data_IF_297754531217
#
_entry.id   IF_297754531217
#
_cell.length_a   1.000
_cell.length_b   1.000
_cell.length_c   1.000
_cell.angle_alpha   90.00
_cell.angle_beta   90.00
_cell.angle_gamma   90.00
#
_symmetry.space_group_name_H-M   'P 1'
#
loop_
_entity.id
_entity.type
_entity.pdbx_description
1 polymer ?
#
# COMPACT_ATOMS: atom_id res chain seq x y z
N UNK A 1 11.94 26.15 -20.83
CA UNK A 1 13.02 25.77 -20.68
C UNK A 1 14.02 26.86 -19.23
N UNK A 2 14.31 27.74 -19.23
CA UNK A 2 15.06 28.58 -18.53
C UNK A 2 14.28 28.44 -17.13
N UNK A 3 13.21 29.07 -17.23
CA UNK A 3 12.13 29.06 -16.19
C UNK A 3 12.04 28.03 -15.28
N UNK A 4 11.75 26.96 -15.41
CA UNK A 4 11.87 25.71 -14.84
C UNK A 4 12.84 25.20 -14.54
N UNK A 5 14.35 25.81 -14.70
CA UNK A 5 15.91 25.49 -13.70
C UNK A 5 15.40 26.37 -12.73
N UNK A 6 14.97 27.88 -13.11
CA UNK A 6 15.37 28.99 -11.96
C UNK A 6 14.15 28.97 -10.51
N UNK A 7 13.05 27.82 -11.21
CA UNK A 7 11.95 27.28 -9.89
C UNK A 7 12.77 26.15 -9.09
N UNK A 8 13.88 25.27 -10.10
CA UNK A 8 14.83 24.13 -9.08
C UNK A 8 16.00 25.07 -8.88
N UNK A 9 16.30 26.18 -8.96
CA UNK A 9 17.65 26.63 -8.42
C UNK A 9 17.05 27.42 -6.79
N UNK A 10 16.03 27.58 -6.80
CA UNK A 10 15.60 28.51 -5.72
C UNK A 10 14.63 27.39 -4.78
N UNK A 11 14.85 26.21 -4.53
CA UNK A 11 15.01 24.88 -3.69
C UNK A 11 15.86 25.02 -2.77
N UNK A 12 15.92 26.40 -2.48
CA UNK A 12 17.31 25.59 -1.24
C UNK A 12 16.68 25.30 -0.24
N UNK A 13 17.41 24.24 -0.07
CA UNK A 13 17.75 23.51 1.30
C UNK A 13 16.48 23.39 2.72
N UNK A 14 15.28 23.15 2.15
CA UNK A 14 13.87 22.19 3.44
C UNK A 14 13.71 20.85 3.12
N UNK A 15 13.90 20.17 3.42
CA UNK A 15 13.37 18.88 3.42
C UNK A 15 11.72 19.05 3.64
N UNK A 16 10.92 18.39 2.68
CA UNK A 16 9.59 18.42 2.86
C UNK A 16 9.24 18.22 4.05
N UNK A 17 8.56 18.77 4.72
CA UNK A 17 7.95 18.11 6.02
C UNK A 17 6.64 17.30 5.66
N UNK A 18 6.26 16.52 6.52
CA UNK A 18 5.32 15.18 6.20
C UNK A 18 3.92 16.24 5.71
N UNK A 19 3.36 17.35 6.16
CA UNK A 19 2.58 18.31 5.18
C UNK A 19 2.80 18.56 3.99
N UNK A 20 3.90 19.42 4.10
CA UNK A 20 4.51 19.57 2.18
C UNK A 20 4.42 18.20 1.51
N UNK A 21 4.86 17.02 1.79
CA UNK A 21 4.78 15.92 0.94
C UNK A 21 3.01 15.09 0.55
N UNK A 22 2.40 15.65 1.75
CA UNK A 22 1.35 15.25 1.25
C UNK A 22 0.33 16.20 0.55
N UNK A 23 0.69 17.39 0.52
CA UNK A 23 -0.21 18.50 0.00
C UNK A 23 0.28 18.38 -1.38
N UNK A 24 1.66 17.94 -1.67
CA UNK A 24 2.09 17.82 -3.27
C UNK A 24 1.55 16.17 -3.58
N UNK A 25 1.49 15.18 -2.84
CA UNK A 25 0.83 14.44 -3.14
C UNK A 25 -0.83 14.70 -4.31
N UNK A 26 -1.33 15.36 -3.18
CA UNK A 26 -2.99 15.94 -3.85
C UNK A 26 -2.67 16.46 -4.70
N UNK A 27 -1.95 17.10 -5.50
CA UNK A 27 -1.62 17.81 -6.74
C UNK A 27 -1.73 17.05 -7.56
N UNK A 28 -0.39 15.80 -7.66
CA UNK A 28 -0.13 15.44 -8.28
C UNK A 28 -1.19 14.21 -9.50
N UNK A 29 -2.31 14.13 -8.73
CA UNK A 29 -3.31 13.43 -9.74
C UNK A 29 -4.04 14.70 -10.38
N UNK A 30 -3.93 15.73 -10.26
CA UNK A 30 -4.26 16.57 -11.14
C UNK A 30 -3.40 17.03 -12.03
N UNK A 31 -2.35 17.05 -12.22
CA UNK A 31 -1.52 17.33 -13.64
C UNK A 31 -2.00 16.60 -14.56
N UNK A 32 -2.04 15.66 -14.78
CA UNK A 32 -2.84 14.44 -15.20
C UNK A 32 -4.17 13.69 -15.03
N UNK A 33 -4.96 14.39 -14.85
CA UNK A 33 -6.00 13.96 -14.18
C UNK A 33 -7.05 12.39 -15.03
N UNK A 34 -7.34 13.38 -16.52
CA UNK A 34 -7.66 12.03 -17.40
C UNK A 34 -7.10 10.68 -16.92
N UNK A 35 -5.66 10.27 -16.95
CA UNK A 35 -5.31 9.29 -16.80
C UNK A 35 -5.24 8.81 -15.53
N UNK A 36 -5.40 9.64 -14.42
CA UNK A 36 -5.26 9.51 -13.08
C UNK A 36 -6.79 8.63 -12.88
N UNK A 37 -8.22 9.90 -13.42
CA UNK A 37 -9.38 9.07 -13.45
C UNK A 37 -9.14 7.56 -14.15
N UNK A 38 -9.22 7.18 -15.71
CA UNK A 38 -9.09 5.90 -16.44
C UNK A 38 -8.54 5.03 -15.58
N UNK A 39 -7.37 5.42 -14.76
CA UNK A 39 -6.42 4.61 -13.44
C UNK A 39 -7.57 3.97 -12.52
N UNK A 40 -7.70 5.04 -11.92
CA UNK A 40 -8.96 5.11 -10.79
C UNK A 40 -10.40 3.95 -10.86
N UNK A 41 -10.71 3.80 -12.35
CA UNK A 41 -11.55 3.27 -12.43
C UNK A 41 -11.68 2.15 -13.32
N UNK A 42 -10.30 1.58 -13.57
CA UNK A 42 -9.58 0.54 -14.05
C UNK A 42 -8.93 -0.52 -12.64
N UNK A 43 -8.86 0.59 -11.88
CA UNK A 43 -8.77 -0.58 -10.27
C UNK A 43 -9.56 -0.65 -9.89
N UNK A 44 -11.03 0.19 -9.71
CA UNK A 44 -11.99 -0.32 -8.86
C UNK A 44 -12.65 -0.92 -9.64
N UNK A 45 -13.15 -1.28 -10.96
CA UNK A 45 -14.40 -1.72 -11.14
C UNK A 45 -13.80 -3.88 -11.34
N UNK A 46 -12.36 -4.02 -11.23
CA UNK A 46 -12.22 -5.76 -10.74
C UNK A 46 -12.49 -5.67 -9.01
N UNK A 47 -12.05 -5.11 -8.72
CA UNK A 47 -12.12 -4.87 -7.20
C UNK A 47 -13.93 -5.21 -6.65
N UNK A 48 -14.55 -3.88 -7.24
CA UNK A 48 -15.70 -4.09 -7.12
C UNK A 48 -16.91 -5.37 -7.54
N UNK A 49 -16.40 -5.95 -9.04
CA UNK A 49 -16.97 -6.94 -9.23
C UNK A 49 -16.30 -8.06 -8.13
N UNK A 50 -15.17 -8.45 -7.97
CA UNK A 50 -14.62 -9.61 -6.87
C UNK A 50 -15.16 -9.68 -6.07
N UNK A 51 -15.71 -8.39 -5.02
CA UNK A 51 -15.96 -8.01 -3.88
C UNK A 51 -17.69 -8.81 -4.10
N UNK A 52 -18.55 -8.29 -4.95
CA UNK A 52 -19.78 -8.96 -5.11
C UNK A 52 -19.91 -10.34 -5.52
N UNK A 53 -18.87 -10.72 -6.56
CA UNK A 53 -18.71 -12.55 -7.13
C UNK A 53 -18.28 -12.95 -5.39
N UNK A 54 -17.54 -12.47 -4.37
CA UNK A 54 -17.32 -13.04 -3.25
C UNK A 54 -18.67 -13.06 -2.50
N UNK A 55 -19.44 -11.93 -2.01
CA UNK A 55 -20.82 -11.85 -1.54
C UNK A 55 -21.83 -13.13 -2.12
N UNK A 56 -21.76 -13.10 -3.83
CA UNK A 56 -22.64 -14.50 -3.58
C UNK A 56 -22.51 -15.57 -3.55
N UNK A 57 -21.34 -15.97 -3.45
CA UNK A 57 -20.24 -17.67 -4.02
C UNK A 57 -20.30 -17.39 -2.09
N UNK A 58 -19.65 -16.98 -1.15
CA UNK A 58 -18.93 -17.25 -0.16
C UNK A 58 -20.29 -16.79 0.75
N UNK A 59 -21.26 -15.67 0.95
CA UNK A 59 -22.31 -15.02 1.57
C UNK A 59 -23.35 -15.89 2.14
N UNK A 60 -23.54 -16.93 1.09
CA UNK A 60 -24.52 -18.73 1.50
C UNK A 60 -23.84 -19.31 2.61
N UNK A 61 -22.50 -19.53 2.22
CA UNK A 61 -21.78 -20.56 3.17
C UNK A 61 -21.33 -20.01 4.27
N UNK A 62 -21.09 -18.82 4.56
CA UNK A 62 -20.84 -18.14 5.62
C UNK A 62 -22.04 -17.98 6.80
N UNK A 63 -23.31 -17.52 6.06
CA UNK A 63 -24.67 -17.77 6.88
C UNK A 63 -24.84 -19.30 7.45
N UNK A 64 -24.89 -19.95 6.30
CA UNK A 64 -25.15 -21.33 6.51
C UNK A 64 -24.33 -22.38 7.74
N UNK A 65 -22.94 -21.63 7.79
CA UNK A 65 -21.84 -21.75 9.11
C UNK A 65 -21.85 -21.76 9.87
N UNK A 66 -22.26 -20.38 10.54
CA UNK A 66 -22.73 -19.63 11.37
C UNK A 66 -24.11 -20.38 12.36
N UNK A 67 -25.13 -20.61 11.09
CA UNK A 67 -26.95 -21.16 11.39
C UNK A 67 -26.12 -22.60 12.66
N UNK A 68 -24.97 -23.29 11.71
CA UNK A 68 -24.57 -24.50 11.80
C UNK A 68 -23.94 -24.68 13.05
N UNK A 69 -22.96 -23.34 13.21
CA UNK A 69 -22.19 -23.14 14.74
C UNK A 69 -22.97 -22.88 15.74
N UNK A 70 -24.03 -22.07 15.83
CA UNK A 70 -25.00 -21.85 17.05
C UNK A 70 -25.96 -23.22 17.58
N UNK A 71 -25.93 -24.08 16.20
CA UNK A 71 -26.71 -25.30 16.61
C UNK A 71 -25.72 -26.44 16.63
N UNK A 72 -24.30 -26.07 17.16
CA UNK A 72 -23.23 -26.90 17.29
C UNK A 72 -23.44 -28.39 16.17
N UNK A 73 -23.85 -28.25 15.17
CA UNK A 73 -24.20 -29.18 13.81
C UNK A 73 -22.74 -28.94 12.86
N UNK A 74 -21.79 -28.51 13.12
CA UNK A 74 -21.24 -27.97 11.89
C UNK A 74 -20.24 -28.80 10.96
N UNK A 75 -20.78 -29.06 9.78
CA UNK A 75 -19.73 -29.59 8.86
C UNK A 75 -18.51 -29.28 8.87
N UNK A 76 -17.51 -30.30 8.84
CA UNK A 76 -15.96 -30.11 8.46
C UNK A 76 -15.92 -29.69 7.05
N UNK A 77 -17.10 -30.56 5.90
CA UNK A 77 -16.46 -30.09 4.67
C UNK A 77 -16.73 -28.65 4.28
N UNK A 78 -18.17 -28.29 4.64
CA UNK A 78 -18.61 -26.82 4.80
C UNK A 78 -17.05 -25.62 4.77
N UNK A 79 -16.73 -26.18 6.12
CA UNK A 79 -16.02 -25.20 6.70
C UNK A 79 -14.57 -25.20 5.59
N UNK A 80 -14.17 -26.40 5.75
CA UNK A 80 -13.18 -26.69 4.27
C UNK A 80 -13.34 -26.28 2.96
N UNK A 81 -15.07 -26.28 2.52
CA UNK A 81 -15.11 -25.79 1.51
C UNK A 81 -15.24 -23.75 1.13
N UNK A 82 -15.57 -23.05 2.51
CA UNK A 82 -15.28 -21.74 2.35
C UNK A 82 -13.49 -21.40 2.88
N UNK A 83 -13.14 -22.44 3.36
CA UNK A 83 -11.58 -22.00 3.40
C UNK A 83 -11.13 -21.62 1.71
N UNK A 84 -11.07 -22.80 1.41
CA UNK A 84 -10.91 -23.24 -0.18
C UNK A 84 -11.13 -21.83 -0.97
N UNK A 85 -12.57 -21.34 -1.05
CA UNK A 85 -13.33 -20.21 -1.84
C UNK A 85 -12.57 -19.15 -0.79
N UNK A 86 -12.70 -18.78 0.44
CA UNK A 86 -12.03 -17.59 0.72
C UNK A 86 -9.92 -17.94 0.15
N UNK A 87 -9.79 -18.50 0.18
CA UNK A 87 -8.81 -18.36 -0.53
C UNK A 87 -7.91 -18.02 -1.58
N UNK A 88 -8.83 -18.37 -2.24
CA UNK A 88 -9.26 -18.29 -4.11
C UNK A 88 -9.74 -16.84 -3.94
N UNK A 89 -10.51 -15.98 -3.46
CA UNK A 89 -10.90 -14.70 -3.31
C UNK A 89 -9.55 -13.78 -3.30
N UNK A 90 -8.86 -14.43 -1.85
CA UNK A 90 -7.35 -13.71 -1.83
C UNK A 90 -7.11 -13.62 -2.49
N UNK A 91 -6.93 -14.76 -2.83
CA UNK A 91 -5.57 -14.56 -3.67
C UNK A 91 -5.97 -14.34 -4.86
N UNK A 92 -7.30 -14.11 -5.81
CA UNK A 92 -7.06 -13.25 -6.73
C UNK A 92 -7.37 -11.78 -6.60
N UNK A 93 -8.07 -11.37 -5.10
CA UNK A 93 -8.02 -9.76 -4.70
C UNK A 93 -6.52 -9.34 -4.57
N UNK A 94 -5.91 -10.35 -4.47
CA UNK A 94 -3.83 -9.64 -4.08
C UNK A 94 -3.43 -9.55 -5.60
N UNK A 95 -3.63 -10.50 -6.50
CA UNK A 95 -3.23 -9.70 -7.62
C UNK A 95 -3.79 -8.99 -8.53
N UNK A 96 -5.33 -8.49 -8.38
CA UNK A 96 -5.73 -7.51 -8.98
C UNK A 96 -5.07 -6.12 -8.54
N UNK A 97 -4.80 -6.31 -6.63
CA UNK A 97 -4.07 -5.52 -6.03
C UNK A 97 -3.52 -4.98 -6.44
N UNK A 98 -2.36 -5.89 -6.83
CA UNK A 98 -1.08 -5.56 -7.06
C UNK A 98 -0.56 -5.16 -8.57
N UNK A 99 -1.74 -5.57 -9.08
CA UNK A 99 -1.17 -4.48 -10.72
C UNK A 99 -1.92 -3.24 -10.63
N UNK A 100 -3.00 -3.20 -9.99
CA UNK A 100 -3.70 -1.74 -9.41
C UNK A 100 -2.49 -0.60 -9.21
N UNK A 101 -2.01 -1.52 -7.84
CA UNK A 101 -0.99 -0.51 -6.76
C UNK A 101 0.41 -0.23 -7.85
N UNK A 102 1.05 -1.20 -8.87
CA UNK A 102 2.05 -0.82 -9.71
C UNK A 102 1.78 -0.23 -10.83
N UNK A 103 0.60 0.22 -11.33
CA UNK A 103 0.06 1.00 -12.36
C UNK A 103 -0.15 2.42 -11.57
N UNK A 104 -0.46 2.57 -10.44
CA UNK A 104 -0.50 3.79 -9.70
C UNK A 104 0.90 4.06 -9.45
N UNK A 105 1.36 3.50 -9.53
CA UNK A 105 2.99 3.76 -8.48
C UNK A 105 4.09 4.36 -9.97
N UNK A 106 3.58 3.42 -10.99
CA UNK A 106 4.50 4.04 -12.14
C UNK A 106 4.00 5.20 -13.60
N UNK A 107 2.21 5.42 -13.08
CA UNK A 107 1.64 6.70 -13.84
C UNK A 107 2.31 8.03 -12.55
N UNK A 108 2.25 7.55 -11.40
CA UNK A 108 2.39 8.55 -10.08
C UNK A 108 3.71 9.05 -10.35
N UNK A 109 4.98 8.18 -10.40
CA UNK A 109 6.57 7.91 -10.86
C UNK A 109 6.56 9.16 -12.06
N UNK A 110 5.79 8.85 -13.33
CA UNK A 110 6.07 9.24 -14.58
C UNK A 110 5.30 10.75 -14.63
N UNK A 111 4.37 10.88 -13.85
CA UNK A 111 3.44 12.52 -13.86
C UNK A 111 4.98 13.54 -13.15
N UNK A 112 5.17 12.94 -11.81
CA UNK A 112 6.48 13.04 -10.89
C UNK A 112 7.71 13.84 -11.52
N UNK A 113 8.11 13.34 -12.48
CA UNK A 113 9.03 13.02 -13.70
C UNK A 113 8.44 14.01 -15.00
N UNK A 114 7.64 14.69 -14.91
CA UNK A 114 6.62 15.29 -15.83
C UNK A 114 6.52 14.59 -17.30
N UNK A 115 6.90 13.64 -17.33
CA UNK A 115 6.93 12.79 -18.57
C UNK A 115 5.31 12.61 -18.65
N UNK A 116 4.64 12.68 -20.03
CA UNK A 116 3.09 12.67 -20.43
C UNK A 116 3.24 11.05 -21.11
N UNK A 117 2.36 10.17 -20.33
CA UNK A 117 2.02 8.93 -21.03
C UNK A 117 0.90 8.86 -20.85
N UNK A 118 0.02 7.70 -21.91
CA UNK A 118 -1.16 7.54 -22.58
C UNK A 118 -1.40 6.41 -21.47
N UNK A 119 -2.50 5.70 -21.43
CA UNK A 119 -2.91 4.69 -20.75
C UNK A 119 -2.31 3.44 -21.30
N UNK A 120 -2.39 3.33 -22.70
CA UNK A 120 -1.77 2.35 -23.45
C UNK A 120 -0.18 1.94 -23.33
N UNK A 121 0.35 3.04 -22.73
CA UNK A 121 1.67 2.86 -22.62
C UNK A 121 1.87 2.44 -20.92
N UNK A 122 0.89 2.36 -20.35
CA UNK A 122 1.13 1.21 -19.13
C UNK A 122 0.80 0.03 -19.46
N UNK A 123 0.59 -0.11 -20.19
CA UNK A 123 0.03 -1.65 -20.36
C UNK A 123 1.45 -2.16 -21.33
N UNK A 124 2.09 -1.54 -22.03
CA UNK A 124 2.92 -1.97 -22.69
C UNK A 124 4.16 -2.06 -21.50
N UNK A 125 4.45 -1.04 -20.55
CA UNK A 125 5.23 -0.87 -19.35
C UNK A 125 5.05 -2.50 -18.56
N UNK A 126 3.83 -2.58 -17.66
CA UNK A 126 3.30 -3.81 -17.38
C UNK A 126 3.92 -4.98 -18.26
N UNK A 127 3.75 -5.20 -19.58
CA UNK A 127 4.38 -6.25 -19.97
C UNK A 127 5.33 -6.64 -20.22
N UNK A 128 6.65 -5.16 -19.89
CA UNK A 128 8.17 -5.07 -19.94
C UNK A 128 8.75 -5.81 -19.09
N UNK A 129 8.13 -4.91 -17.72
CA UNK A 129 8.73 -4.36 -16.25
C UNK A 129 8.20 -4.99 -14.96
N UNK A 130 6.92 -6.36 -15.14
CA UNK A 130 6.31 -6.33 -14.05
C UNK A 130 7.24 -7.35 -13.62
N UNK A 131 8.53 -8.35 -13.77
CA UNK A 131 8.73 -9.34 -13.10
C UNK A 131 9.48 -8.66 -12.19
N UNK A 132 10.25 -7.76 -11.61
CA UNK A 132 10.75 -7.05 -10.64
C UNK A 132 9.98 -6.73 -9.77
N UNK A 133 8.79 -6.01 -9.66
CA UNK A 133 7.87 -5.21 -8.61
C UNK A 133 6.90 -6.90 -8.63
N UNK A 134 7.07 -8.00 -9.26
CA UNK A 134 6.18 -8.64 -8.72
C UNK A 134 7.01 -9.63 -7.49
N UNK A 135 8.40 -9.96 -7.96
CA UNK A 135 8.94 -10.70 -6.86
C UNK A 135 9.68 -9.75 -5.39
N UNK A 136 9.54 -8.41 -5.52
CA UNK A 136 9.13 -7.87 -4.44
C UNK A 136 8.17 -7.93 -3.75
N UNK A 137 6.67 -8.04 -4.35
CA UNK A 137 5.64 -8.11 -3.77
C UNK A 137 5.72 -9.29 -3.14
N UNK A 138 5.55 -10.33 -4.17
CA UNK A 138 5.72 -11.73 -3.57
C UNK A 138 6.77 -11.98 -2.05
N UNK A 139 8.12 -11.06 -2.31
CA UNK A 139 9.12 -11.17 -1.16
C UNK A 139 8.70 -10.45 0.23
N UNK A 140 7.39 -9.79 0.13
CA UNK A 140 6.95 -8.52 1.23
C UNK A 140 5.90 -9.30 1.40
N UNK A 141 4.84 -10.22 0.97
CA UNK A 141 3.49 -10.68 0.55
C UNK A 141 4.44 -11.79 2.08
N UNK A 142 4.74 -12.47 1.83
CA UNK A 142 5.36 -13.99 2.56
C UNK A 142 5.64 -13.51 4.00
N UNK A 143 6.72 -12.31 4.41
CA UNK A 143 6.96 -12.37 5.86
C UNK A 143 6.02 -11.21 6.48
N UNK A 144 5.06 -10.81 5.40
CA UNK A 144 3.57 -9.90 6.05
C UNK A 144 2.64 -10.91 6.59
N UNK A 145 2.34 -12.14 5.67
CA UNK A 145 1.79 -12.89 6.15
C UNK A 145 2.04 -14.36 7.43
N UNK A 146 3.56 -14.39 7.41
CA UNK A 146 4.18 -14.89 8.68
C UNK A 146 3.66 -13.99 9.83
N UNK A 147 4.24 -12.61 9.73
CA UNK A 147 4.11 -12.05 10.83
C UNK A 147 2.72 -11.61 11.46
N UNK A 148 1.73 -11.66 10.79
CA UNK A 148 0.16 -11.56 11.12
C UNK A 148 -0.33 -12.66 11.79
N UNK A 149 0.21 -14.02 11.14
CA UNK A 149 -0.01 -14.94 12.11
C UNK A 149 1.01 -15.45 13.69
N UNK A 150 2.06 -14.52 13.62
CA UNK A 150 2.76 -14.63 14.65
C UNK A 150 2.09 -13.54 15.72
N UNK A 151 2.22 -12.21 15.32
CA UNK A 151 0.96 -11.66 16.09
C UNK A 151 0.24 -12.32 16.26
N UNK A 152 -0.89 -12.78 16.11
CA UNK A 152 -1.99 -13.61 16.45
C UNK A 152 -1.89 -14.46 17.65
N UNK A 153 -0.48 -15.56 17.14
CA UNK A 153 -0.61 -16.50 18.56
C UNK A 153 -0.36 -15.79 19.89
N UNK A 154 0.69 -15.13 18.92
CA UNK A 154 1.30 -13.81 19.91
C UNK A 154 0.21 -13.74 21.07
N UNK A 155 -0.78 -12.71 20.39
CA UNK A 155 -2.10 -11.99 21.53
C UNK A 155 -3.04 -13.38 22.04
N UNK A 156 -2.80 -14.58 21.67
CA UNK A 156 -3.59 -15.65 22.29
C UNK A 156 -3.16 -16.02 23.29
N UNK A 157 -1.48 -16.32 23.21
CA UNK A 157 -0.55 -16.78 24.35
C UNK A 157 -0.78 -15.97 25.19
N UNK A 158 -0.51 -14.36 25.24
CA UNK A 158 -0.55 -13.71 26.09
C UNK A 158 -1.81 -13.16 26.80
N UNK A 159 -3.22 -13.15 25.94
CA UNK A 159 -4.13 -13.58 26.80
C UNK A 159 -4.65 -14.39 27.51
N UNK A 160 -4.10 -15.73 27.40
CA UNK A 160 -3.77 -17.42 28.36
C UNK A 160 -3.48 -17.13 29.14
N UNK A 161 -2.03 -16.93 29.70
CA UNK A 161 -1.10 -16.65 30.70
C UNK A 161 -1.46 -15.09 31.31
N UNK A 162 -1.80 -14.30 31.01
CA UNK A 162 -2.09 -12.90 31.37
C UNK A 162 -3.34 -12.72 31.79
N UNK A 163 -3.95 -11.31 31.85
CA UNK A 163 -4.64 -10.89 31.54
C UNK A 163 -5.13 -10.52 30.58
N UNK A 164 -6.55 -10.38 29.67
CA UNK A 164 -7.05 -9.79 28.72
C UNK A 164 -6.33 -8.66 28.33
N UNK A 165 -6.23 -7.55 29.02
CA UNK A 165 -5.90 -6.22 29.19
C UNK A 165 -4.01 -6.08 28.35
N UNK A 166 -3.10 -7.13 28.81
CA UNK A 166 -2.00 -7.32 27.66
C UNK A 166 -2.20 -7.78 26.62
N UNK A 167 -2.71 -9.01 26.12
CA UNK A 167 -3.49 -9.12 24.94
C UNK A 167 -3.36 -7.76 23.92
N UNK A 168 -4.46 -7.08 24.33
CA UNK A 168 -4.94 -5.77 23.72
C UNK A 168 -3.30 -4.87 23.86
N UNK A 169 -2.61 -5.08 24.49
CA UNK A 169 -1.14 -3.81 24.30
C UNK A 169 -0.57 -4.62 23.74
N UNK A 170 -0.50 -5.68 23.69
CA UNK A 170 1.05 -6.51 22.42
C UNK A 170 -0.14 -6.31 21.05
N UNK A 171 -1.33 -6.72 20.94
CA UNK A 171 -2.00 -6.54 19.36
C UNK A 171 -1.54 -4.99 19.01
N UNK A 172 -1.62 -3.57 19.89
CA UNK A 172 -1.62 -2.28 19.33
C UNK A 172 -0.19 -2.49 19.21
N UNK A 173 0.72 -3.01 19.94
CA UNK A 173 2.56 -3.15 19.60
C UNK A 173 2.71 -3.22 18.21
N UNK A 174 1.78 -4.11 17.99
CA UNK A 174 1.85 -5.51 16.89
C UNK A 174 1.30 -4.77 15.01
N UNK A 175 0.00 -3.70 15.22
CA UNK A 175 0.01 -3.05 14.88
C UNK A 175 0.99 -1.73 14.69
N UNK A 176 1.11 -0.95 15.09
CA UNK A 176 2.71 -0.43 14.93
C UNK A 176 3.84 -0.54 14.49
N UNK A 177 4.16 -1.89 15.21
CA UNK A 177 5.38 -2.13 14.14
C UNK A 177 5.03 -2.79 12.79
N UNK A 178 3.59 -3.40 12.74
CA UNK A 178 3.43 -3.58 11.13
C UNK A 178 3.48 -2.30 10.52
N UNK A 179 2.80 -1.41 10.89
CA UNK A 179 2.87 -0.13 10.29
C UNK A 179 4.12 0.60 9.52
N UNK A 180 4.83 0.38 10.61
CA UNK A 180 6.73 0.61 10.25
C UNK A 180 6.94 -0.65 9.05
N UNK A 181 6.96 -1.63 9.49
CA UNK A 181 7.54 -2.56 8.12
C UNK A 181 6.80 -2.17 6.70
N UNK A 182 5.25 -2.31 6.55
CA UNK A 182 4.22 -1.59 6.05
C UNK A 182 4.90 -0.96 4.93
N UNK A 183 5.51 0.28 5.69
CA UNK A 183 6.07 1.58 5.33
C UNK A 183 7.33 1.41 4.57
N UNK A 184 7.91 0.58 4.79
CA UNK A 184 9.51 -0.05 4.13
C UNK A 184 9.18 -0.42 3.29
N UNK A 185 8.56 -1.74 3.17
CA UNK A 185 8.00 -2.35 2.38
C UNK A 185 7.31 -1.58 0.65
N UNK A 186 6.03 -0.81 1.21
CA UNK A 186 6.08 0.10 -0.09
C UNK A 186 6.86 0.76 -0.59
N UNK A 187 7.74 1.43 -0.07
CA UNK A 187 9.28 1.75 -0.87
C UNK A 187 9.80 1.29 -1.63
N UNK A 188 9.76 -0.39 -1.06
CA UNK A 188 10.75 -1.12 -2.18
C UNK A 188 9.92 -1.71 -2.86
N UNK A 189 8.83 -1.40 -2.84
CA UNK A 189 7.93 -1.56 -4.00
C UNK A 189 8.30 -0.60 -4.97
N UNK A 190 7.84 0.12 -4.23
CA UNK A 190 7.65 1.87 -5.37
C UNK A 190 9.55 1.74 -5.92
N UNK A 191 10.69 1.88 -5.16
CA UNK A 191 12.09 1.29 -6.20
C UNK A 191 12.19 0.30 -6.67
N UNK A 192 11.46 -1.08 -6.60
CA UNK A 192 11.62 -2.19 -7.74
C UNK A 192 10.94 -1.79 -9.16
N UNK A 193 9.48 -0.77 -9.21
CA UNK A 193 9.14 -0.68 -10.27
C UNK A 193 9.49 0.77 -10.69
N UNK A 194 10.07 1.66 -9.94
CA UNK A 194 11.33 3.17 -10.61
C UNK A 194 12.62 2.80 -11.36
N UNK A 195 13.13 1.24 -10.54
CA UNK A 195 14.34 0.61 -11.20
C UNK A 195 13.69 -0.24 -12.08
N UNK A 196 13.98 -1.00 -12.93
CA UNK A 196 14.05 -1.96 -13.89
C UNK A 196 15.45 -3.28 -13.60
N UNK A 197 16.39 -2.98 -12.70
CA UNK A 197 16.95 -4.00 -12.28
C UNK A 197 17.21 -4.54 -10.95
N UNK A 198 16.08 -3.95 -10.09
CA UNK A 198 15.85 -4.19 -8.29
C UNK A 198 14.77 -4.97 -8.23
N UNK A 199 14.84 -6.01 -7.34
CA UNK A 199 13.87 -6.75 -7.32
C UNK A 199 14.24 -7.29 -6.40
N UNK A 200 12.97 -7.55 -5.29
CA UNK A 200 12.94 -8.38 -4.02
C UNK A 200 13.94 -8.06 -3.02
N UNK A 201 14.67 -8.39 -2.28
CA UNK A 201 15.78 -8.16 -1.64
C UNK A 201 16.94 -7.72 -1.90
N UNK A 202 16.83 -6.84 -3.32
CA UNK A 202 18.08 -5.75 -3.76
C UNK A 202 17.07 -4.64 -3.70
N UNK A 203 15.45 -4.54 -3.85
CA UNK A 203 14.39 -3.42 -3.54
C UNK A 203 14.64 -3.20 -2.33
N UNK A 204 14.25 -3.67 -1.41
CA UNK A 204 14.09 -3.44 0.25
C UNK A 204 15.35 -2.98 0.37
N UNK A 205 16.67 -3.71 0.12
CA UNK A 205 17.97 -2.98 0.75
C UNK A 205 18.26 -1.36 -0.15
N UNK A 206 17.60 -1.15 -1.01
CA UNK A 206 18.29 0.09 -1.98
C UNK A 206 17.29 1.15 -1.04
N UNK A 207 15.42 0.31 -0.56
CA UNK A 207 14.53 1.43 -0.16
C UNK A 207 14.97 1.72 0.80
N UNK A 208 15.47 0.89 1.65
CA UNK A 208 16.15 1.10 3.34
C UNK A 208 17.45 2.29 3.47
N UNK A 209 18.49 2.36 2.19
CA UNK A 209 19.30 3.11 1.67
C UNK A 209 18.94 4.43 1.66
N UNK A 210 18.15 4.93 1.36
CA UNK A 210 16.92 5.52 0.38
C UNK A 210 16.40 6.42 1.99
N UNK A 211 15.36 5.92 2.63
CA UNK A 211 15.14 6.42 3.35
C UNK A 211 15.56 6.67 4.87
N UNK A 212 17.06 6.46 5.10
CA UNK A 212 17.56 6.42 6.18
C UNK A 212 18.35 7.77 6.80
N UNK A 213 17.51 7.98 7.80
CA UNK A 213 17.93 9.05 8.25
C UNK A 213 16.32 10.49 8.23
N UNK A 214 15.44 9.47 7.43
CA UNK A 214 14.00 9.72 7.21
C UNK A 214 13.10 8.79 7.83
N UNK A 215 13.36 7.53 8.65
CA UNK A 215 12.74 6.13 8.61
C UNK A 215 11.62 6.82 9.60
N UNK A 216 11.43 7.49 10.41
CA UNK A 216 10.47 8.50 11.06
C UNK A 216 9.57 9.10 10.77
N UNK A 217 9.70 9.74 9.57
CA UNK A 217 8.63 10.48 8.82
C UNK A 217 7.75 9.46 8.03
N UNK A 218 8.58 8.42 7.21
CA UNK A 218 7.79 7.63 6.74
C UNK A 218 6.37 6.85 7.22
N UNK A 219 7.48 6.57 8.51
CA UNK A 219 6.39 5.75 9.54
C UNK A 219 5.35 6.56 10.15
N UNK A 220 4.97 8.10 10.42
CA UNK A 220 4.32 8.84 10.29
C UNK A 220 3.43 9.19 9.12
N UNK A 221 3.87 9.08 7.61
CA UNK A 221 3.06 9.30 6.94
C UNK A 221 1.86 7.51 6.88
N UNK A 222 2.62 7.13 6.98
CA UNK A 222 1.59 5.58 7.10
C UNK A 222 0.77 5.55 8.17
N UNK A 223 1.69 6.11 9.34
CA UNK A 223 0.08 6.18 10.37
C UNK A 223 -0.90 7.11 9.69
N UNK A 224 -0.50 8.42 9.96
CA UNK A 224 -1.78 9.37 9.28
C UNK A 224 -2.44 8.80 7.87
N UNK A 225 -2.06 8.40 7.24
CA UNK A 225 -2.85 7.45 5.94
C UNK A 225 -3.71 6.18 6.54
N UNK A 226 -3.25 5.41 7.22
CA UNK A 226 -3.84 4.41 8.04
C UNK A 226 -5.06 5.47 8.60
N UNK A 227 -4.86 5.67 9.57
CA UNK A 227 -5.43 6.24 10.49
C UNK A 227 -6.87 6.96 9.80
N UNK A 228 -6.70 7.87 8.80
CA UNK A 228 -7.84 8.28 7.72
C UNK A 228 -8.46 7.38 7.21
N UNK A 229 -8.01 6.25 6.84
CA UNK A 229 -8.79 4.83 6.44
C UNK A 229 -9.43 4.07 7.50
N UNK A 230 -9.33 4.40 8.31
CA UNK A 230 -10.13 3.62 10.05
C UNK A 230 -11.79 3.70 10.08
N UNK A 231 -12.07 5.07 9.87
CA UNK A 231 -13.34 5.47 10.11
C UNK A 231 -14.02 4.32 8.91
N UNK A 232 -13.68 4.36 7.65
CA UNK A 232 -13.98 3.90 6.63
C UNK A 232 -14.20 2.86 6.99
N UNK A 233 -13.05 1.69 7.20
CA UNK A 233 -13.17 0.47 7.66
C UNK A 233 -14.43 -0.19 8.73
N UNK A 234 -14.36 1.09 9.79
CA UNK A 234 -15.51 0.88 10.79
C UNK A 234 -16.55 0.94 10.43
N UNK A 235 -16.92 1.56 9.78
CA UNK A 235 -18.11 2.05 8.88
C UNK A 235 -18.83 0.75 7.99
N UNK A 236 -17.83 0.23 7.55
CA UNK A 236 -17.59 -1.13 6.34
C UNK A 236 -18.44 -2.27 7.19
N UNK A 237 -17.26 -2.60 7.81
CA UNK A 237 -17.58 -4.00 9.30
C UNK A 237 -19.06 -3.32 10.08
N UNK A 238 -19.44 -2.37 10.51
CA UNK A 238 -20.79 -2.29 10.97
C UNK A 238 -21.87 -2.48 10.14
N UNK A 239 -21.79 -1.90 8.70
CA UNK A 239 -23.20 -2.18 7.96
C UNK A 239 -23.50 -3.45 7.47
N UNK A 240 -22.10 -4.41 7.56
CA UNK A 240 -21.62 -5.83 7.08
C UNK A 240 -22.38 -6.81 8.37
N UNK A 241 -22.34 -6.35 9.57
CA UNK A 241 -22.75 -6.62 10.51
C UNK A 241 -23.71 -6.80 11.48
N UNK A 242 -24.78 -5.27 10.80
CA UNK A 242 -26.05 -5.14 10.63
C UNK A 242 -27.01 -6.25 10.45
N UNK A 243 -27.72 -7.28 11.15
CA UNK A 243 -28.64 -8.45 10.36
C UNK A 243 -29.83 -7.64 10.54
N UNK A 244 -29.81 -6.66 10.68
CA UNK A 244 -31.51 -5.98 10.49
C UNK A 244 -31.47 -5.96 9.27
N UNK A 245 -32.55 -7.35 8.59
CA UNK A 245 -33.40 -6.87 7.05
C UNK A 245 -34.20 -6.08 6.59
N UNK A 246 -33.68 -5.09 7.27
CA UNK A 246 -34.90 -3.75 6.39
C UNK A 246 -33.93 -3.29 5.41
N UNK A 247 -32.67 -3.21 5.15
CA UNK A 247 -32.00 -2.61 4.33
C UNK A 247 -31.66 -3.67 2.59
N UNK A 248 -32.91 -3.09 2.11
CA UNK A 248 -33.34 -4.03 0.88
C UNK A 248 -31.83 -4.30 -0.07
N UNK A 249 -32.05 -4.70 -0.78
CA UNK A 249 -30.94 -5.57 -1.39
C UNK A 249 -30.17 -4.21 -2.16
N UNK A 250 -30.55 -3.26 -3.46
CA UNK A 250 -29.99 -2.31 -3.62
C UNK A 250 -29.11 -1.08 -2.75
N UNK A 251 -29.34 -1.29 -0.99
CA UNK A 251 -29.18 -0.31 -0.56
C UNK A 251 -27.10 -0.85 0.32
N UNK A 252 -27.57 -2.56 0.33
CA UNK A 252 -26.16 -2.96 0.15
C UNK A 252 -24.96 -2.90 -0.72
N UNK A 253 -26.03 -3.37 -2.43
CA UNK A 253 -25.07 -2.96 -3.17
C UNK A 253 -24.63 -1.55 -3.47
N UNK A 254 -25.33 -0.73 -3.22
CA UNK A 254 -24.55 0.90 -3.06
C UNK A 254 -23.63 1.01 -2.13
N UNK A 255 -23.76 0.49 -0.79
CA UNK A 255 -22.57 0.64 0.08
C UNK A 255 -21.78 -0.41 0.07
N UNK A 256 -21.77 -1.42 -0.19
CA UNK A 256 -20.76 -1.93 -1.04
C UNK A 256 -19.77 -0.87 -1.80
N UNK A 257 -20.29 -0.88 -3.09
CA UNK A 257 -19.83 -0.18 -3.76
C UNK A 257 -19.27 1.20 -3.39
N UNK A 258 -19.96 2.09 -2.25
CA UNK A 258 -19.26 3.17 -1.77
C UNK A 258 -17.82 2.94 -1.10
N UNK A 259 -18.05 1.74 -0.26
CA UNK A 259 -16.99 0.99 0.47
C UNK A 259 -15.35 0.75 -0.39
N UNK A 260 -15.83 0.09 -1.17
CA UNK A 260 -14.96 -0.03 -2.31
C UNK A 260 -14.31 0.94 -2.85
N UNK A 261 -15.00 1.67 -3.50
CA UNK A 261 -14.62 3.19 -4.19
C UNK A 261 -13.74 3.81 -3.06
N UNK A 262 -14.00 4.09 -1.49
CA UNK A 262 -13.89 4.78 -0.62
C UNK A 262 -11.77 3.78 -0.30
N UNK A 263 -11.88 2.81 -0.33
CA UNK A 263 -10.76 2.15 -0.10
C UNK A 263 -9.54 1.99 -1.53
N UNK A 264 -10.62 1.78 -2.22
CA UNK A 264 -9.69 2.10 -3.30
C UNK A 264 -8.81 3.51 -3.66
N UNK A 265 -9.84 4.73 -3.36
CA UNK A 265 -8.98 5.77 -3.20
C UNK A 265 -8.22 5.89 -2.27
N UNK A 266 -8.55 5.46 -1.01
CA UNK A 266 -7.36 5.38 0.41
C UNK A 266 -6.37 5.07 -0.42
N UNK A 267 -6.28 3.90 -0.90
CA UNK A 267 -4.66 2.75 -1.63
C UNK A 267 -4.13 3.95 -2.39
N UNK A 268 -4.73 4.07 -3.55
CA UNK A 268 -4.80 4.80 -4.48
C UNK A 268 -3.58 6.38 -3.87
N UNK A 269 -4.10 7.04 -3.21
CA UNK A 269 -3.75 8.35 -2.16
C UNK A 269 -2.25 7.91 -1.48
N UNK A 270 -2.41 7.04 -1.08
CA UNK A 270 -1.10 5.67 -0.11
C UNK A 270 -0.28 5.74 -1.47
N UNK A 271 -0.24 4.87 -1.79
CA UNK A 271 0.79 4.98 -2.94
C UNK A 271 1.69 6.04 -3.63
N UNK A 272 0.83 6.97 -3.93
CA UNK A 272 1.19 8.42 -4.60
C UNK A 272 1.52 9.31 -3.51
N UNK A 273 1.32 9.51 -2.51
CA UNK A 273 1.53 10.21 -1.42
C UNK A 273 3.66 9.31 -0.87
N UNK A 274 3.21 7.89 -1.05
CA UNK A 274 5.08 7.40 -0.87
C UNK A 274 6.02 7.32 -1.85
N UNK A 275 5.41 7.14 -3.16
CA UNK A 275 5.90 7.46 -4.64
C UNK A 275 6.76 9.06 -4.21
N UNK A 276 6.21 9.77 -3.91
CA UNK A 276 6.39 11.66 -3.87
C UNK A 276 7.50 11.42 -2.58
N UNK A 277 7.34 10.93 -1.37
CA UNK A 277 8.36 10.56 -0.47
C UNK A 277 9.53 10.04 -0.96
N UNK A 278 9.59 8.69 -1.61
CA UNK A 278 10.63 8.41 -2.11
C UNK A 278 11.23 9.30 -3.22
N UNK A 279 10.89 9.93 -4.60
CA UNK A 279 11.39 10.97 -5.09
C UNK A 279 12.08 11.90 -3.91
N UNK A 280 11.74 12.36 -3.06
CA UNK A 280 12.12 13.11 -2.38
C UNK A 280 13.38 12.85 -1.52
N UNK A 281 13.46 11.50 -0.76
CA UNK A 281 14.03 10.72 -0.32
C UNK A 281 15.19 10.29 -1.65
N UNK A 282 15.01 10.15 -2.39
CA UNK A 282 15.99 9.54 -3.80
C UNK A 282 16.78 11.06 -4.15
N UNK A 283 16.10 12.25 -3.81
CA UNK A 283 17.03 13.05 -4.52
C UNK A 283 18.07 13.67 -3.52
N UNK A 284 17.79 13.74 -2.46
CA UNK A 284 18.80 13.91 -1.12
C UNK A 284 19.54 12.75 -1.13
N UNK A 285 19.17 11.85 -1.28
CA UNK A 285 20.81 10.41 -1.07
C UNK A 285 21.47 11.33 -1.87
N UNK A 286 20.85 11.19 -3.06
CA UNK A 286 22.30 11.75 -4.28
C UNK A 286 23.28 12.85 -4.61
N UNK A 287 22.33 13.90 -3.72
CA UNK A 287 23.12 15.14 -3.11
C UNK A 287 23.96 14.85 -2.54
N UNK A 288 23.42 14.18 -1.14
CA UNK A 288 24.69 13.75 0.18
C UNK A 288 25.80 13.03 -0.40
N UNK A 289 25.56 11.45 -1.67
CA UNK A 289 26.73 11.25 -2.39
C UNK A 289 27.52 12.09 -2.79
N UNK A 290 26.92 13.26 -3.78
CA UNK A 290 27.61 14.02 -4.65
C UNK A 290 28.62 14.83 -3.39
N UNK A 291 27.99 15.16 -2.36
CA UNK A 291 28.77 16.05 -1.64
C UNK A 291 30.20 15.41 -0.92
N UNK A 292 29.77 14.36 -0.58
CA UNK A 292 30.96 13.55 -0.14
C UNK A 292 31.84 13.18 -1.27
N UNK A 293 31.35 12.92 -2.56
CA UNK A 293 32.43 12.89 -3.54
C UNK A 293 33.11 13.78 -3.86
N UNK A 294 32.75 14.85 -3.80
CA UNK A 294 33.48 16.13 -3.74
C UNK A 294 34.28 16.39 -2.33
N UNK A 295 33.90 16.22 -1.26
CA UNK A 295 34.87 16.37 -0.21
C UNK A 295 36.26 15.29 -0.43
N UNK A 296 35.73 14.55 -0.45
CA UNK A 296 36.47 13.15 -0.72
C UNK A 296 38.19 13.69 -1.67
N UNK A 297 37.74 14.02 -2.90
CA UNK A 297 38.56 14.82 -4.16
C UNK A 297 38.89 15.91 -3.44
N UNK A 298 38.77 16.55 -3.14
CA UNK A 298 39.36 18.30 -2.38
C UNK A 298 40.35 17.73 -1.14
N UNK A 299 39.84 16.55 -0.29
CA UNK A 299 40.84 16.24 0.64
C UNK A 299 42.24 15.12 -0.11
N UNK A 300 42.03 14.59 -1.22
CA UNK A 300 43.38 14.14 -1.90
C UNK A 300 44.07 15.21 -2.03
N UNK A 301 43.35 15.84 -3.07
CA UNK A 301 44.13 16.90 -3.77
C UNK A 301 44.86 18.31 -2.69
N UNK A 302 44.12 17.98 -1.55
CA UNK A 302 45.29 18.80 -0.16
C UNK A 302 46.22 18.16 0.26
N UNK A 303 46.17 16.81 -0.03
CA UNK A 303 47.16 16.00 0.57
C UNK A 303 48.81 15.95 0.11
N UNK A 304 48.80 16.24 -1.10
CA UNK A 304 49.33 15.84 -2.82
C UNK A 304 50.29 17.85 -2.62
N UNK A 305 49.73 18.68 -1.67
CA UNK A 305 50.49 19.85 -1.46
C UNK A 305 51.33 20.25 -0.90
#
# INVERSE_FOLDING_TARGET
>A
MAIQKVTNESRMAFPLNTVGILREAVKLPARNGKLMLQLMIFVLSPLYFLVLIHNLVAGPLIHKIEDDYEQSSVDRNDVRSLLGIELLFVGVFSIISFCGITLIIYAASTIYIGKDIKFNDLFSWIRASWKNPLITWLYVYFPSAIYIVLVTVMIKLVSKISSSIWGWVAGILGVVFYLYLFAQWALALIVSIMEEDCGGINAVGKARKIISGREVQGWFLMLILTVISIPICVVFYVTITDDDDELGLFTQFAFGFFSTAILCLAMFFTFVVFTVFCYECEQRHGEIESEAGHSLVSHELGVHN
#
